data_IF_990036187249
#
_entry.id   IF_990036187249
#
_cell.length_a   1.000
_cell.length_b   1.000
_cell.length_c   1.000
_cell.angle_alpha   90.00
_cell.angle_beta   90.00
_cell.angle_gamma   90.00
#
_symmetry.space_group_name_H-M   'P 1'
#
loop_
_entity.id
_entity.type
_entity.pdbx_description
1 polymer ?
#
# COMPACT_ATOMS: atom_id res chain seq x y z
N UNK A 1 54.79 -16.03 -40.65
CA UNK A 1 54.31 -16.77 -38.94
C UNK A 1 53.39 -15.75 -38.36
N UNK A 2 53.10 -14.26 -38.59
CA UNK A 2 51.92 -13.24 -37.93
C UNK A 2 50.89 -13.46 -38.92
N UNK A 3 50.44 -13.89 -39.83
CA UNK A 3 49.45 -13.73 -40.49
C UNK A 3 48.63 -15.30 -40.00
N UNK A 4 49.34 -16.34 -39.76
CA UNK A 4 48.42 -17.65 -39.06
C UNK A 4 48.05 -17.49 -37.79
N UNK A 5 48.65 -16.20 -36.87
CA UNK A 5 48.04 -16.15 -35.37
C UNK A 5 46.81 -15.01 -35.39
N UNK A 6 46.52 -14.81 -36.51
CA UNK A 6 45.12 -13.99 -36.65
C UNK A 6 44.07 -14.80 -37.25
N UNK A 7 44.36 -15.62 -38.18
CA UNK A 7 43.38 -16.84 -38.25
C UNK A 7 42.86 -17.12 -36.94
N UNK A 8 44.05 -18.27 -35.96
CA UNK A 8 43.32 -18.51 -35.04
C UNK A 8 42.75 -18.03 -33.84
N UNK A 9 43.00 -16.55 -33.85
CA UNK A 9 42.33 -15.74 -32.55
C UNK A 9 40.69 -15.43 -33.27
N UNK A 10 40.73 -15.65 -34.76
CA UNK A 10 39.50 -15.11 -35.10
C UNK A 10 38.14 -16.48 -35.19
N UNK A 11 38.76 -17.92 -35.21
CA UNK A 11 38.23 -19.15 -35.20
C UNK A 11 37.82 -19.78 -33.69
N UNK A 12 38.34 -18.81 -32.48
CA UNK A 12 38.46 -19.24 -31.30
C UNK A 12 36.87 -17.58 -31.04
N UNK A 13 36.52 -16.95 -31.51
CA UNK A 13 35.55 -16.34 -31.09
C UNK A 13 34.68 -16.57 -31.50
N UNK A 14 34.21 -17.19 -32.34
CA UNK A 14 33.07 -18.42 -32.85
C UNK A 14 32.46 -19.35 -31.89
N UNK A 15 33.53 -19.20 -31.17
CA UNK A 15 33.21 -20.81 -30.23
C UNK A 15 32.47 -20.25 -29.04
N UNK A 16 32.29 -19.26 -28.60
CA UNK A 16 32.00 -18.04 -27.81
C UNK A 16 30.63 -17.67 -27.82
N UNK A 17 30.01 -18.12 -29.13
CA UNK A 17 28.37 -18.20 -28.93
C UNK A 17 27.77 -18.74 -27.78
N UNK A 18 27.90 -18.58 -26.61
CA UNK A 18 27.03 -18.86 -25.15
C UNK A 18 26.11 -18.47 -26.09
N UNK A 19 24.90 -19.67 -25.92
CA UNK A 19 23.61 -18.96 -25.93
C UNK A 19 23.64 -18.01 -25.17
N UNK A 20 22.57 -17.42 -25.65
CA UNK A 20 21.14 -16.42 -24.71
C UNK A 20 20.39 -17.49 -24.11
N UNK A 21 20.91 -17.71 -23.06
CA UNK A 21 19.63 -18.24 -22.15
C UNK A 21 17.87 -18.55 -23.24
N UNK A 22 17.89 -19.37 -24.09
CA UNK A 22 16.73 -19.29 -24.88
C UNK A 22 15.50 -19.00 -23.80
N UNK A 23 14.86 -17.76 -23.91
CA UNK A 23 13.55 -17.85 -23.89
C UNK A 23 12.81 -19.26 -23.33
N UNK A 24 12.70 -19.28 -21.80
CA UNK A 24 11.85 -20.62 -21.81
C UNK A 24 10.75 -21.09 -22.37
N UNK A 25 10.35 -21.57 -23.14
CA UNK A 25 8.97 -21.47 -23.37
C UNK A 25 7.93 -22.01 -22.83
N UNK A 26 6.79 -21.51 -22.28
CA UNK A 26 6.10 -21.93 -21.11
C UNK A 26 5.43 -23.45 -22.41
N UNK A 27 5.47 -25.13 -21.53
CA UNK A 27 5.05 -26.06 -22.58
C UNK A 27 3.84 -26.44 -21.47
N UNK A 28 3.36 -27.17 -21.53
CA UNK A 28 2.50 -28.70 -21.07
C UNK A 28 3.54 -29.48 -20.38
N UNK A 29 4.51 -29.35 -19.96
CA UNK A 29 5.35 -30.18 -19.08
C UNK A 29 5.18 -29.87 -17.60
N UNK A 30 5.88 -30.54 -16.81
CA UNK A 30 6.15 -29.78 -15.02
C UNK A 30 6.73 -29.15 -15.09
N UNK A 31 7.88 -29.28 -15.59
CA UNK A 31 9.28 -28.75 -15.85
C UNK A 31 9.29 -27.38 -16.21
N UNK A 32 8.17 -26.84 -16.77
CA UNK A 32 7.95 -25.51 -17.18
C UNK A 32 7.60 -24.70 -16.45
N UNK A 33 7.96 -24.71 -14.75
CA UNK A 33 7.29 -24.01 -13.86
C UNK A 33 8.19 -22.71 -14.04
N UNK A 34 9.48 -22.86 -14.49
CA UNK A 34 10.27 -21.49 -14.11
C UNK A 34 10.31 -20.60 -15.25
N UNK A 35 9.87 -21.26 -16.51
CA UNK A 35 9.35 -20.22 -17.61
C UNK A 35 7.78 -19.27 -17.36
N UNK A 36 7.17 -20.41 -16.30
CA UNK A 36 5.50 -20.11 -16.33
C UNK A 36 5.33 -18.80 -15.72
N UNK A 37 6.62 -18.51 -14.32
CA UNK A 37 6.61 -18.26 -13.15
C UNK A 37 7.30 -17.15 -13.95
N UNK A 38 8.24 -16.95 -14.80
CA UNK A 38 8.77 -15.86 -15.90
C UNK A 38 7.63 -14.98 -16.51
N UNK A 39 6.98 -15.42 -17.27
CA UNK A 39 5.65 -15.27 -17.70
C UNK A 39 4.73 -14.55 -16.87
N UNK A 40 4.49 -15.34 -15.37
CA UNK A 40 2.94 -14.78 -14.55
C UNK A 40 4.10 -13.48 -14.00
N UNK A 41 5.41 -13.49 -13.55
CA UNK A 41 6.02 -12.33 -13.00
C UNK A 41 5.53 -11.04 -13.70
N UNK A 42 6.31 -11.25 -15.26
CA UNK A 42 5.87 -10.13 -15.74
C UNK A 42 4.84 -9.44 -16.38
N UNK A 43 3.56 -10.34 -16.31
CA UNK A 43 2.37 -10.00 -16.32
C UNK A 43 1.52 -9.12 -15.21
N UNK A 44 2.02 -9.88 -14.05
CA UNK A 44 1.54 -9.10 -12.69
C UNK A 44 1.99 -8.19 -12.46
N UNK A 45 3.45 -7.33 -12.84
CA UNK A 45 4.27 -6.40 -12.62
C UNK A 45 3.97 -5.25 -13.92
N UNK A 46 3.48 -5.95 -14.31
CA UNK A 46 2.71 -4.94 -15.84
C UNK A 46 1.58 -4.81 -15.85
N UNK A 47 0.87 -5.11 -15.08
CA UNK A 47 -0.82 -4.95 -14.61
C UNK A 47 -1.26 -4.70 -13.29
N UNK A 48 0.15 -4.43 -12.28
CA UNK A 48 -0.38 -3.73 -10.56
C UNK A 48 -0.35 -2.52 -11.18
N UNK A 49 -0.80 -1.63 -10.89
CA UNK A 49 -0.69 0.10 -10.64
C UNK A 49 -0.37 0.76 -9.93
N UNK A 50 -0.23 0.06 -8.16
CA UNK A 50 -0.19 0.76 -7.07
C UNK A 50 1.06 -0.13 -6.23
N UNK A 51 1.98 0.45 -5.51
CA UNK A 51 2.75 -0.22 -4.71
C UNK A 51 3.67 -0.21 -5.17
N UNK A 52 5.08 -1.63 -5.13
CA UNK A 52 5.95 -1.79 -5.17
C UNK A 52 6.13 -3.07 -6.33
N UNK A 53 7.25 -3.37 -7.32
CA UNK A 53 7.34 -4.27 -8.22
C UNK A 53 7.67 -5.44 -7.38
N UNK A 54 7.16 -6.50 -8.23
CA UNK A 54 7.50 -7.69 -7.01
C UNK A 54 8.74 -8.82 -7.96
N UNK A 55 9.42 -9.50 -7.20
CA UNK A 55 9.88 -11.02 -7.63
C UNK A 55 9.72 -11.82 -7.40
N UNK A 56 10.13 -13.21 -7.68
CA UNK A 56 9.92 -14.14 -7.63
C UNK A 56 10.99 -14.86 -6.43
N UNK A 57 10.05 -15.31 -5.23
CA UNK A 57 11.26 -16.12 -4.15
C UNK A 57 11.17 -17.32 -4.39
N UNK A 58 10.02 -18.31 -4.44
CA UNK A 58 9.62 -19.49 -4.59
C UNK A 58 8.56 -19.74 -5.10
N UNK A 59 8.51 -20.90 -5.87
CA UNK A 59 7.57 -21.87 -6.99
C UNK A 59 6.87 -22.75 -5.63
N UNK A 60 5.68 -22.00 -4.93
CA UNK A 60 5.35 -23.27 -4.32
C UNK A 60 4.62 -24.39 -4.72
N UNK A 61 3.87 -24.33 -5.93
CA UNK A 61 3.23 -25.26 -6.50
C UNK A 61 2.96 -25.34 -7.98
N UNK A 62 3.27 -25.83 -9.03
CA UNK A 62 2.75 -25.79 -10.15
C UNK A 62 2.21 -26.94 -10.94
N UNK A 63 0.82 -27.29 -11.26
CA UNK A 63 -0.49 -28.24 -11.54
C UNK A 63 -0.19 -28.13 -12.80
N UNK A 64 -0.49 -28.97 -14.05
CA UNK A 64 -0.63 -29.29 -14.84
C UNK A 64 -1.68 -30.07 -15.40
N UNK A 65 -2.94 -29.36 -15.94
CA UNK A 65 -3.87 -30.32 -16.35
C UNK A 65 -3.79 -29.94 -17.70
N UNK A 66 -4.55 -31.42 -18.91
CA UNK A 66 -3.82 -31.52 -19.98
C UNK A 66 -5.82 -31.46 -20.82
N UNK A 67 -5.80 -30.30 -21.66
CA UNK A 67 -7.36 -30.04 -22.16
C UNK A 67 -7.15 -29.80 -23.51
N UNK A 68 -7.54 -31.14 -24.23
CA UNK A 68 -7.96 -31.49 -25.59
C UNK A 68 -6.56 -31.48 -26.16
N UNK A 69 -5.30 -30.83 -27.05
CA UNK A 69 -4.34 -30.46 -26.98
C UNK A 69 -3.17 -29.40 -26.85
N UNK A 70 -4.05 -28.89 -25.57
CA UNK A 70 -3.22 -27.84 -24.86
C UNK A 70 -3.20 -28.57 -23.21
N UNK A 71 -2.97 -27.60 -22.32
CA UNK A 71 -3.08 -27.51 -20.97
C UNK A 71 -3.51 -26.10 -19.93
N UNK A 72 -4.03 -26.11 -19.42
CA UNK A 72 -4.34 -25.14 -17.95
C UNK A 72 -3.07 -25.65 -16.97
N UNK A 73 -2.73 -24.53 -16.58
CA UNK A 73 -1.39 -24.62 -15.59
C UNK A 73 -2.10 -23.49 -14.38
N UNK A 74 -2.18 -23.94 -13.23
CA UNK A 74 -2.59 -23.22 -12.20
C UNK A 74 -1.22 -23.09 -11.29
N UNK A 75 -0.02 -22.09 -11.10
CA UNK A 75 0.66 -21.70 -10.78
C UNK A 75 0.43 -20.93 -9.39
N UNK A 76 1.32 -21.37 -8.15
CA UNK A 76 1.38 -20.97 -6.72
C UNK A 76 2.80 -20.23 -6.55
N UNK A 77 2.87 -18.88 -6.32
CA UNK A 77 3.84 -17.68 -6.00
C UNK A 77 4.23 -17.71 -4.69
N UNK A 78 5.09 -17.36 -4.53
CA UNK A 78 5.73 -16.71 -3.06
C UNK A 78 6.57 -15.60 -4.10
N UNK A 79 6.01 -14.18 -4.13
CA UNK A 79 6.77 -13.22 -4.96
C UNK A 79 6.80 -11.88 -3.40
N UNK A 80 8.40 -11.51 -3.48
CA UNK A 80 8.77 -10.60 -2.59
C UNK A 80 8.87 -8.97 -3.40
N UNK A 81 8.73 -8.10 -2.02
CA UNK A 81 8.44 -6.52 -2.83
C UNK A 81 9.66 -6.05 -2.88
N UNK A 82 9.96 -5.63 -3.87
CA UNK A 82 11.69 -5.16 -3.97
C UNK A 82 11.00 -3.14 -3.74
N UNK A 83 12.47 -2.26 -3.55
CA UNK A 83 12.28 -1.12 -3.83
C UNK A 83 12.19 -0.33 -4.60
N UNK A 84 11.66 -0.55 -5.87
CA UNK A 84 11.28 -0.25 -6.90
C UNK A 84 9.27 0.23 -6.92
N UNK A 85 9.31 1.34 -6.83
CA UNK A 85 7.76 1.70 -6.48
C UNK A 85 7.32 1.16 -8.22
N UNK A 86 5.78 0.92 -8.70
CA UNK A 86 5.28 0.78 -10.00
C UNK A 86 5.59 2.16 -11.32
N UNK A 87 5.97 3.33 -10.61
CA UNK A 87 5.75 4.71 -11.24
C UNK A 87 7.55 4.22 -11.67
N UNK A 88 8.56 3.67 -11.27
CA UNK A 88 10.02 3.76 -11.42
C UNK A 88 10.28 2.87 -13.00
N UNK A 89 10.54 3.19 -14.10
CA UNK A 89 10.62 2.73 -15.09
C UNK A 89 11.78 1.47 -15.15
N UNK A 90 12.47 1.47 -14.02
CA UNK A 90 13.78 -0.05 -13.93
C UNK A 90 12.57 -1.32 -13.82
N UNK A 91 12.98 -2.36 -14.88
CA UNK A 91 12.83 -3.31 -14.70
C UNK A 91 12.67 -4.19 -13.50
N UNK A 92 11.81 -4.64 -13.09
CA UNK A 92 11.59 -5.44 -11.72
C UNK A 92 12.65 -6.64 -11.34
N UNK A 93 12.64 -7.31 -13.03
CA UNK A 93 14.57 -7.86 -12.53
C UNK A 93 15.64 -7.26 -11.82
N UNK A 94 15.86 -6.19 -12.43
CA UNK A 94 17.02 -5.37 -11.95
C UNK A 94 16.96 -4.34 -10.61
N UNK A 95 15.69 -4.41 -10.02
CA UNK A 95 15.29 -3.96 -8.56
C UNK A 95 15.66 -4.84 -7.78
N UNK A 96 16.10 -4.07 -6.42
CA UNK A 96 16.45 -4.63 -5.44
C UNK A 96 15.43 -5.22 -4.21
N UNK A 97 15.61 -6.26 -3.81
CA UNK A 97 14.67 -7.16 -3.21
C UNK A 97 14.65 -6.64 -1.92
N UNK A 98 13.86 -5.65 -1.02
CA UNK A 98 13.85 -5.21 -0.04
C UNK A 98 14.58 -6.54 1.55
N UNK A 99 15.24 -5.50 1.93
CA UNK A 99 16.10 -6.06 3.37
C UNK A 99 14.87 -6.40 4.34
N UNK A 100 14.69 -7.77 5.30
CA UNK A 100 13.86 -8.19 6.34
C UNK A 100 13.71 -6.69 7.46
N UNK A 101 14.75 -6.07 7.83
CA UNK A 101 15.02 -5.20 8.79
C UNK A 101 14.34 -3.77 7.77
N UNK A 102 13.88 -4.08 6.93
CA UNK A 102 13.20 -2.63 6.15
C UNK A 102 11.87 -3.06 6.19
N UNK A 103 11.13 -3.82 6.94
CA UNK A 103 9.56 -4.88 6.78
C UNK A 103 9.26 -5.13 5.42
N UNK A 104 10.19 -6.05 4.83
CA UNK A 104 9.83 -7.39 3.58
C UNK A 104 8.58 -7.34 3.55
N UNK A 105 7.87 -7.67 2.61
CA UNK A 105 6.59 -8.19 2.03
C UNK A 105 6.93 -8.82 0.78
N UNK A 106 5.72 -10.00 1.36
CA UNK A 106 5.61 -10.97 0.46
C UNK A 106 3.84 -10.80 -0.08
N UNK A 107 4.37 -11.68 -1.23
CA UNK A 107 2.58 -11.45 -1.82
C UNK A 107 2.74 -13.28 -2.41
N UNK A 108 1.86 -13.90 -1.81
CA UNK A 108 1.78 -15.32 -2.19
C UNK A 108 0.42 -14.85 -3.03
N UNK A 109 0.73 -15.75 -4.50
CA UNK A 109 0.21 -14.95 -5.85
C UNK A 109 -0.59 -16.47 -6.18
N UNK A 110 -1.79 -16.44 -7.01
CA UNK A 110 -2.19 -17.56 -7.82
C UNK A 110 -2.04 -17.08 -9.03
N UNK A 111 -1.56 -18.12 -10.10
CA UNK A 111 -1.98 -17.80 -11.68
C UNK A 111 -2.73 -18.41 -12.24
N UNK A 112 -3.25 -18.52 -13.15
CA UNK A 112 -4.11 -19.32 -13.86
C UNK A 112 -3.50 -18.88 -15.84
N UNK A 113 -3.10 -19.94 -16.31
CA UNK A 113 -2.18 -20.07 -17.63
C UNK A 113 -2.56 -20.67 -18.30
N UNK A 114 -3.24 -20.54 -19.95
CA UNK A 114 -3.75 -21.89 -20.62
C UNK A 114 -3.06 -21.70 -21.73
N UNK A 115 -2.37 -23.25 -21.95
CA UNK A 115 -1.33 -22.98 -22.68
C UNK A 115 -2.02 -23.87 -24.12
N UNK A 116 -1.84 -22.97 -24.99
CA UNK A 116 -2.66 -23.51 -26.61
C UNK A 116 -1.07 -24.30 -27.76
N UNK A 117 -1.63 -24.36 -28.63
CA UNK A 117 -0.77 -24.64 -29.58
C UNK A 117 -0.06 -23.29 -30.14
N UNK A 118 1.35 -23.11 -29.17
CA UNK A 118 2.35 -21.93 -29.67
C UNK A 118 2.43 -20.88 -29.07
N UNK A 119 1.56 -20.95 -28.07
CA UNK A 119 1.10 -19.29 -27.37
C UNK A 119 0.60 -20.10 -25.83
N UNK A 120 1.02 -19.19 -24.85
CA UNK A 120 0.72 -19.20 -23.45
C UNK A 120 0.24 -17.84 -22.89
N UNK A 121 -0.90 -18.06 -22.37
CA UNK A 121 -1.48 -16.59 -21.96
C UNK A 121 -2.31 -16.75 -20.62
N UNK A 122 -2.37 -15.79 -19.53
CA UNK A 122 -2.67 -15.82 -18.52
C UNK A 122 -3.79 -14.96 -18.37
N UNK A 123 -4.66 -16.08 -18.10
CA UNK A 123 -6.55 -16.07 -18.08
C UNK A 123 -6.57 -15.23 -16.53
N UNK A 124 -6.07 -15.51 -15.33
CA UNK A 124 -6.48 -15.11 -14.26
C UNK A 124 -5.41 -15.27 -13.36
N UNK A 125 -5.02 -14.01 -12.10
CA UNK A 125 -4.05 -14.28 -11.08
C UNK A 125 -5.10 -13.39 -10.17
N UNK A 126 -4.44 -14.10 -9.04
CA UNK A 126 -4.76 -13.39 -7.63
C UNK A 126 -3.85 -13.20 -6.55
N UNK A 127 -3.40 -12.43 -5.69
CA UNK A 127 -2.57 -12.16 -4.94
C UNK A 127 -3.10 -11.16 -3.76
N UNK A 128 -2.25 -11.96 -2.61
CA UNK A 128 -2.80 -11.75 -1.26
C UNK A 128 -1.09 -11.14 -0.49
N UNK A 129 -1.03 -10.01 -0.19
CA UNK A 129 0.22 -9.60 0.78
C UNK A 129 0.18 -9.49 2.03
N UNK A 130 1.06 -9.83 2.66
CA UNK A 130 1.61 -9.88 4.13
C UNK A 130 3.17 -9.57 4.34
N UNK A 131 2.97 -8.84 5.33
CA UNK A 131 4.31 -8.59 6.26
C UNK A 131 5.26 -9.88 6.73
N UNK A 132 6.60 -9.94 5.55
CA UNK A 132 7.35 -11.63 6.02
C UNK A 132 7.76 -11.74 7.45
N UNK A 133 7.90 -10.34 8.59
CA UNK A 133 7.20 -10.15 10.02
C UNK A 133 6.35 -9.16 10.39
N UNK A 134 5.81 -9.91 11.52
CA UNK A 134 4.93 -8.66 11.78
C UNK A 134 5.50 -7.60 12.97
N UNK A 135 5.09 -6.68 13.08
CA UNK A 135 5.34 -5.50 13.80
C UNK A 135 6.07 -5.82 14.96
N UNK A 136 5.31 -7.30 15.52
CA UNK A 136 5.96 -7.71 17.10
C UNK A 136 7.41 -8.71 17.21
N UNK A 137 7.39 -9.47 15.88
CA UNK A 137 8.44 -10.10 15.54
C UNK A 137 9.41 -8.80 15.49
N UNK A 138 9.50 -7.98 14.54
CA UNK A 138 10.14 -6.60 14.06
C UNK A 138 10.86 -6.40 15.45
N UNK A 139 10.01 -5.37 16.31
CA UNK A 139 10.65 -4.77 17.89
C UNK A 139 11.22 -6.02 18.48
N UNK A 140 10.97 -7.42 18.16
CA UNK A 140 12.10 -8.31 18.87
C UNK A 140 13.13 -8.28 18.34
N UNK A 141 13.13 -8.39 16.81
CA UNK A 141 14.73 -8.30 16.43
C UNK A 141 15.56 -7.15 16.44
N UNK A 142 14.58 -6.04 16.05
CA UNK A 142 15.44 -4.59 16.44
C UNK A 142 14.46 -3.67 16.99
N UNK A 143 14.35 -3.86 18.21
CA UNK A 143 13.53 -2.45 19.21
C UNK A 143 13.86 -1.21 18.40
N UNK A 144 14.53 -0.75 17.82
CA UNK A 144 14.64 0.71 17.54
C UNK A 144 14.79 1.12 15.88
N UNK A 145 14.24 0.02 15.22
CA UNK A 145 14.11 -0.02 14.13
C UNK A 145 12.38 0.69 13.63
N UNK A 146 12.20 1.56 12.79
CA UNK A 146 10.82 2.10 12.83
C UNK A 146 10.14 0.62 11.90
N UNK A 147 8.60 0.84 12.58
CA UNK A 147 8.04 -0.25 12.22
C UNK A 147 6.67 0.48 11.05
N UNK A 148 6.49 -0.33 10.16
CA UNK A 148 5.00 -0.26 9.34
C UNK A 148 4.06 -0.06 10.09
N UNK A 149 3.26 1.41 9.76
CA UNK A 149 1.78 1.61 10.30
C UNK A 149 0.75 1.90 9.15
N UNK A 150 -0.36 1.74 9.35
CA UNK A 150 -1.50 1.63 8.57
C UNK A 150 -1.18 3.22 8.17
N UNK A 151 -0.85 3.02 6.42
CA UNK A 151 -1.33 4.18 5.70
C UNK A 151 -2.39 5.67 6.08
N UNK A 152 -3.39 5.18 6.34
CA UNK A 152 -4.40 5.97 6.92
C UNK A 152 -3.89 6.90 7.85
N UNK A 153 -2.95 6.34 9.09
CA UNK A 153 -2.91 6.92 10.11
C UNK A 153 -2.50 8.53 9.96
N UNK A 154 -3.60 9.07 10.92
CA UNK A 154 -3.04 10.70 10.30
C UNK A 154 -2.49 11.49 11.08
N UNK A 155 -0.92 11.06 11.78
CA UNK A 155 0.19 11.53 11.65
C UNK A 155 1.25 11.46 10.62
N UNK A 156 0.75 10.25 10.27
CA UNK A 156 1.84 9.71 9.00
C UNK A 156 1.22 10.48 7.78
N UNK A 157 0.05 10.72 7.47
CA UNK A 157 -0.44 10.88 6.56
C UNK A 157 -0.35 12.94 6.73
N UNK A 158 -0.48 12.81 7.86
CA UNK A 158 0.64 14.69 8.17
C UNK A 158 1.65 14.69 7.55
N UNK A 159 2.52 13.74 7.91
CA UNK A 159 3.84 14.38 7.55
C UNK A 159 4.11 13.56 5.99
N UNK A 160 3.41 12.77 5.28
CA UNK A 160 3.22 13.23 3.77
C UNK A 160 3.13 14.40 3.32
N UNK A 161 1.74 14.70 3.63
CA UNK A 161 1.27 16.52 3.12
C UNK A 161 1.96 17.18 3.32
N UNK A 162 3.32 17.27 4.83
CA UNK A 162 4.11 18.44 4.93
C UNK A 162 5.53 18.46 4.02
N UNK A 163 5.71 17.45 3.64
CA UNK A 163 6.69 16.65 2.48
C UNK A 163 6.14 17.11 1.15
N UNK A 164 5.27 16.88 0.27
CA UNK A 164 4.29 17.16 -0.13
C UNK A 164 4.47 18.63 -0.64
N UNK A 165 4.21 19.57 0.33
CA UNK A 165 4.02 21.38 0.31
C UNK A 165 5.66 21.77 0.05
N UNK A 166 6.17 21.26 1.19
CA UNK A 166 7.51 21.30 0.74
C UNK A 166 8.52 21.02 -0.31
N UNK A 167 8.01 19.72 -1.35
CA UNK A 167 8.57 19.82 -2.42
C UNK A 167 7.75 20.28 -3.42
N UNK A 168 6.49 21.32 -3.18
CA UNK A 168 6.08 22.26 -4.15
C UNK A 168 6.26 23.74 -4.07
N UNK A 169 7.43 23.90 -2.95
CA UNK A 169 8.44 25.09 -2.65
C UNK A 169 9.27 25.13 -3.79
N UNK A 170 9.92 24.36 -4.55
CA UNK A 170 10.96 24.25 -4.92
C UNK A 170 10.91 24.36 -6.27
N UNK A 171 11.11 25.67 -6.91
CA UNK A 171 11.21 25.96 -8.15
C UNK A 171 12.12 25.91 -9.42
N UNK A 172 12.80 24.65 -8.90
CA UNK A 172 13.35 23.76 -10.29
C UNK A 172 12.38 23.16 -10.95
N UNK A 173 11.30 22.38 -10.72
CA UNK A 173 10.01 21.91 -11.52
C UNK A 173 8.94 23.37 -12.38
N UNK A 174 9.05 22.55 -13.67
CA UNK A 174 8.06 23.63 -14.50
C UNK A 174 6.70 23.36 -13.79
N UNK A 175 5.88 22.57 -13.43
CA UNK A 175 4.46 22.07 -13.14
C UNK A 175 4.69 21.77 -11.91
N UNK A 176 3.48 22.64 -10.63
CA UNK A 176 2.95 21.68 -9.29
C UNK A 176 3.24 19.69 -9.76
N UNK A 177 3.18 19.06 -8.66
CA UNK A 177 2.91 17.93 -8.20
C UNK A 177 2.06 17.81 -7.51
N UNK A 178 1.28 16.43 -7.72
CA UNK A 178 0.30 16.15 -6.83
C UNK A 178 0.52 14.57 -5.91
N UNK A 179 -0.29 14.34 -5.11
CA UNK A 179 0.04 12.99 -4.60
C UNK A 179 -0.33 11.95 -5.34
N UNK A 180 0.02 10.63 -6.24
CA UNK A 180 -0.58 9.96 -6.14
C UNK A 180 -0.96 8.48 -5.38
N UNK A 181 0.35 8.22 -4.52
CA UNK A 181 0.01 7.26 -3.38
C UNK A 181 1.09 7.46 -2.64
N UNK A 182 0.84 6.81 -1.43
CA UNK A 182 1.90 7.14 -0.11
C UNK A 182 2.09 5.37 -0.29
N UNK A 183 2.62 4.91 -0.70
CA UNK A 183 3.15 3.41 -0.96
C UNK A 183 3.58 2.91 0.85
N UNK A 184 4.62 3.62 1.89
CA UNK A 184 4.90 3.33 2.88
C UNK A 184 5.06 4.27 4.22
N UNK A 185 4.33 3.99 5.00
CA UNK A 185 4.69 4.88 6.36
C UNK A 185 5.03 3.65 7.80
N UNK A 186 6.34 4.00 8.39
CA UNK A 186 7.66 3.88 9.32
C UNK A 186 7.01 4.79 9.96
N UNK A 187 6.71 4.12 11.37
CA UNK A 187 7.06 4.68 12.54
C UNK A 187 7.86 4.82 13.54
N UNK A 188 8.85 4.90 14.14
CA UNK A 188 9.48 4.81 15.32
C UNK A 188 9.64 5.92 16.76
N UNK A 189 10.10 6.04 17.37
CA UNK A 189 10.25 6.48 18.55
C UNK A 189 11.73 7.11 18.94
N UNK A 190 11.60 8.40 18.85
CA UNK A 190 13.30 9.48 19.08
C UNK A 190 12.71 9.90 20.50
N UNK A 191 13.52 9.69 21.63
CA UNK A 191 13.75 10.09 23.05
C UNK A 191 13.74 11.64 22.72
N UNK A 192 15.03 12.50 21.77
CA UNK A 192 15.00 13.63 21.33
C UNK A 192 14.03 14.75 20.99
N UNK A 193 13.13 13.71 20.12
CA UNK A 193 12.52 14.14 18.70
C UNK A 193 11.06 13.33 18.49
N UNK A 194 10.76 12.88 19.51
CA UNK A 194 9.33 12.24 19.98
C UNK A 194 9.15 11.48 18.61
N UNK A 195 7.89 11.25 18.39
CA UNK A 195 7.40 9.94 17.43
C UNK A 195 8.14 10.87 16.26
N UNK A 196 8.99 9.68 15.31
CA UNK A 196 9.27 10.12 14.08
C UNK A 196 8.00 9.35 12.48
N UNK A 197 8.71 9.74 11.40
CA UNK A 197 7.90 9.20 11.16
C UNK A 197 8.46 9.29 9.30
N UNK A 198 8.78 8.24 8.84
CA UNK A 198 9.76 7.98 7.16
C UNK A 198 8.66 7.34 6.08
N UNK A 199 8.19 8.13 5.75
CA UNK A 199 7.76 7.92 4.42
C UNK A 199 8.01 7.73 2.59
N UNK A 200 7.30 6.61 2.23
CA UNK A 200 7.88 6.10 0.84
C UNK A 200 6.19 6.70 0.29
N UNK A 201 6.49 7.54 -1.19
CA UNK A 201 5.40 8.07 -1.70
C UNK A 201 5.54 8.77 -3.16
N UNK A 202 4.37 8.60 -3.91
CA UNK A 202 4.95 8.63 -5.96
C UNK A 202 3.63 10.02 -5.71
N UNK A 203 4.51 10.70 -6.24
CA UNK A 203 3.87 12.22 -7.33
C UNK A 203 4.08 12.28 -8.58
N UNK A 204 2.68 12.64 -9.03
CA UNK A 204 2.48 12.80 -10.63
C UNK A 204 2.60 14.48 -11.13
N UNK A 205 2.89 14.82 -11.72
CA UNK A 205 3.11 16.32 -12.79
C UNK A 205 1.54 16.60 -12.83
N UNK A 206 1.34 17.88 -12.68
CA UNK A 206 0.14 18.38 -12.96
C UNK A 206 -0.27 19.63 -14.00
N UNK A 207 -1.09 19.68 -14.34
CA UNK A 207 -1.27 20.72 -15.69
C UNK A 207 -1.11 22.22 -15.07
N UNK A 208 -0.94 22.55 -13.96
CA UNK A 208 -0.61 23.85 -13.33
C UNK A 208 1.01 24.28 -13.39
N UNK A 209 1.04 25.55 -14.06
CA UNK A 209 3.01 25.85 -14.12
C UNK A 209 3.27 26.41 -12.71
N UNK A 210 4.08 26.30 -12.51
CA UNK A 210 4.98 26.77 -10.86
C UNK A 210 5.12 28.17 -11.38
N UNK A 211 4.81 28.73 -9.59
CA UNK A 211 4.30 30.34 -9.70
C UNK A 211 2.74 30.42 -9.75
N UNK A 212 2.04 29.98 -10.81
CA UNK A 212 0.49 30.63 -10.59
C UNK A 212 -0.23 30.57 -9.40
N UNK A 213 -1.41 31.27 -9.45
CA UNK A 213 -2.01 31.91 -8.41
C UNK A 213 -2.96 30.64 -7.85
N UNK A 214 -3.01 29.25 -8.63
CA UNK A 214 -3.94 28.38 -8.38
C UNK A 214 -3.23 27.65 -7.35
N UNK A 215 -3.96 26.86 -6.41
CA UNK A 215 -4.01 26.33 -5.25
C UNK A 215 -3.41 24.90 -5.35
N UNK A 216 -2.24 24.61 -5.52
CA UNK A 216 -2.21 23.07 -5.22
C UNK A 216 -2.64 22.08 -5.82
N UNK A 217 -3.56 21.82 -4.95
CA UNK A 217 -4.55 21.21 -4.23
C UNK A 217 -5.78 20.96 -5.27
N UNK A 218 -5.74 22.28 -6.00
CA UNK A 218 -6.76 22.22 -7.31
C UNK A 218 -6.13 21.83 -8.50
N UNK A 219 -4.88 21.68 -8.79
CA UNK A 219 -4.47 21.01 -10.18
C UNK A 219 -4.79 19.56 -10.06
N UNK A 220 -4.81 19.55 -11.58
CA UNK A 220 -5.28 18.53 -12.36
C UNK A 220 -4.00 17.54 -12.74
N UNK A 221 -3.77 16.41 -12.15
CA UNK A 221 -2.60 15.80 -12.82
C UNK A 221 -2.93 15.28 -14.21
N UNK A 222 -1.94 14.91 -14.97
CA UNK A 222 -1.63 14.76 -16.18
C UNK A 222 -1.68 13.21 -16.49
N UNK A 223 -1.69 12.75 -18.10
CA UNK A 223 -2.26 11.79 -18.54
C UNK A 223 -0.99 10.58 -17.68
N UNK A 224 -0.74 9.48 -17.06
CA UNK A 224 0.10 9.05 -16.87
C UNK A 224 1.42 8.56 -17.87
N UNK A 225 0.65 8.27 -19.14
CA UNK A 225 2.16 8.21 -20.28
C UNK A 225 2.83 9.32 -20.32
N UNK A 226 1.76 10.92 -20.18
CA UNK A 226 2.21 11.90 -20.66
C UNK A 226 2.76 12.46 -19.35
N UNK A 227 2.21 12.44 -18.02
CA UNK A 227 3.49 13.40 -16.85
C UNK A 227 4.63 12.44 -16.64
N UNK A 228 5.33 13.57 -15.83
CA UNK A 228 6.59 13.38 -15.07
C UNK A 228 5.89 12.41 -13.70
N UNK A 229 6.84 11.36 -13.41
CA UNK A 229 6.37 11.14 -11.83
C UNK A 229 7.87 11.05 -11.09
N UNK A 230 7.53 11.05 -10.03
CA UNK A 230 8.90 11.46 -8.89
C UNK A 230 8.25 10.18 -7.30
N UNK A 231 9.31 9.42 -7.44
CA UNK A 231 9.28 8.85 -6.36
C UNK A 231 10.20 9.24 -5.01
N UNK A 232 9.23 9.76 -3.91
CA UNK A 232 10.20 10.20 -2.97
C UNK A 232 10.13 9.50 -1.79
N UNK A 233 11.20 9.73 -0.83
CA UNK A 233 11.35 9.55 0.81
C UNK A 233 11.17 11.09 1.48
N UNK A 234 10.73 10.72 2.87
CA UNK A 234 10.24 11.91 3.46
C UNK A 234 10.88 11.47 5.06
N UNK A 235 11.48 12.45 6.08
CA UNK A 235 11.82 11.79 7.22
C UNK A 235 10.95 13.69 8.15
N UNK A 236 9.91 12.74 9.00
CA UNK A 236 9.47 13.85 9.49
C UNK A 236 9.33 13.33 11.42
N UNK A 237 9.30 14.41 12.06
CA UNK A 237 8.95 13.85 13.87
C UNK A 237 8.61 14.93 14.14
N UNK A 238 7.49 14.46 15.24
CA UNK A 238 6.56 15.22 15.75
C UNK A 238 7.26 16.36 16.61
N UNK A 239 8.30 16.54 17.21
CA UNK A 239 8.74 17.41 17.64
C UNK A 239 9.74 18.71 17.01
N UNK A 240 9.92 18.00 16.16
CA UNK A 240 10.61 19.24 15.03
C UNK A 240 10.37 19.53 13.57
N UNK A 241 9.77 18.50 13.16
CA UNK A 241 8.66 18.79 12.11
C UNK A 241 9.25 17.98 11.03
N UNK A 242 9.43 18.75 9.43
CA UNK A 242 9.68 17.92 8.58
C UNK A 242 11.30 18.05 8.27
N UNK A 243 11.79 16.80 8.50
CA UNK A 243 13.52 17.01 8.06
C UNK A 243 14.29 16.86 6.87
N UNK A 244 14.12 16.38 5.80
CA UNK A 244 14.34 15.82 4.49
C UNK A 244 13.16 15.71 3.47
N UNK A 245 12.87 15.63 2.64
CA UNK A 245 12.36 15.18 1.24
C UNK A 245 13.22 15.06 0.03
N UNK A 246 13.45 13.97 -0.60
CA UNK A 246 14.54 13.45 -1.55
C UNK A 246 13.65 12.55 -2.32
N UNK A 247 13.51 13.24 -3.44
CA UNK A 247 12.82 12.28 -4.81
C UNK A 247 13.47 12.20 -5.80
N UNK A 248 13.22 10.75 -6.69
CA UNK A 248 14.13 10.43 -7.91
C UNK A 248 13.08 10.80 -8.78
N UNK A 249 13.40 11.28 -10.08
CA UNK A 249 12.21 11.78 -11.04
C UNK A 249 12.53 10.96 -12.32
N UNK A 250 11.34 10.82 -12.83
CA UNK A 250 11.10 9.66 -13.76
C UNK A 250 10.22 10.33 -15.17
N UNK A 251 10.87 10.41 -16.20
CA UNK A 251 10.11 10.77 -17.71
C UNK A 251 8.98 10.59 -17.95
N UNK A 252 8.66 11.04 -18.39
CA UNK A 252 7.01 10.79 -19.73
C UNK A 252 7.50 9.58 -20.24
N UNK A 253 6.38 8.49 -20.03
CA UNK A 253 6.79 7.37 -21.52
C UNK A 253 6.55 8.43 -22.72
N UNK A 254 5.15 9.35 -23.34
CA UNK A 254 4.99 9.31 -24.08
C UNK A 254 5.57 10.83 -24.04
N UNK A 255 6.04 11.53 -24.91
CA UNK A 255 6.88 12.90 -25.11
C UNK A 255 6.60 13.57 -26.79
N UNK A 256 5.45 13.33 -26.75
CA UNK A 256 4.54 13.83 -28.26
C UNK A 256 4.21 15.39 -28.04
N UNK A 257 4.87 16.17 -28.37
CA UNK A 257 4.10 17.64 -28.11
C UNK A 257 2.89 17.52 -28.98
N UNK A 258 1.67 17.84 -27.81
CA UNK A 258 0.07 18.66 -28.52
C UNK A 258 0.44 19.74 -29.37
N UNK A 259 -0.01 19.66 -30.13
CA UNK A 259 -0.18 20.64 -31.28
C UNK A 259 -0.72 22.13 -31.07
N UNK A 260 -0.55 23.13 -32.11
CA UNK A 260 -1.10 24.05 -31.55
C UNK A 260 -2.59 24.31 -30.93
N UNK A 261 -2.74 24.81 -29.54
CA UNK A 261 -4.22 24.96 -29.35
C UNK A 261 -5.02 23.61 -29.15
N UNK A 262 -4.26 22.12 -29.18
CA UNK A 262 -4.80 20.94 -28.68
C UNK A 262 -4.43 20.85 -27.09
N UNK A 263 -5.75 20.66 -26.28
CA UNK A 263 -6.02 19.95 -25.00
C UNK A 263 -5.37 18.94 -24.87
N UNK A 264 -5.01 19.03 -22.99
CA UNK A 264 -3.98 18.03 -22.83
C UNK A 264 -5.29 16.58 -22.55
N UNK A 265 -5.09 15.51 -22.52
CA UNK A 265 -6.12 14.31 -22.83
C UNK A 265 -6.68 14.35 -21.66
N UNK A 266 -8.27 13.99 -21.44
CA UNK A 266 -8.61 13.81 -20.18
C UNK A 266 -8.61 12.11 -19.96
N UNK A 267 -7.53 11.27 -19.11
CA UNK A 267 -7.74 10.44 -19.14
C UNK A 267 -8.40 9.74 -17.41
N UNK A 268 -9.26 8.65 -18.01
CA UNK A 268 -9.71 8.41 -16.68
C UNK A 268 -8.30 7.83 -16.32
N UNK A 269 -8.06 8.27 -15.16
CA UNK A 269 -7.74 8.37 -13.50
C UNK A 269 -8.21 6.97 -13.38
N UNK A 270 -7.69 5.78 -13.08
CA UNK A 270 -8.86 4.46 -12.84
C UNK A 270 -8.70 5.23 -11.02
N UNK A 271 -9.98 5.47 -10.98
CA UNK A 271 -10.44 5.83 -9.49
C UNK A 271 -9.55 4.79 -8.80
N UNK A 272 -8.55 5.18 -7.94
CA UNK A 272 -8.24 3.93 -6.93
C UNK A 272 -9.42 2.82 -6.94
N UNK A 273 -9.52 1.36 -6.97
CA UNK A 273 -10.70 0.54 -7.22
C UNK A 273 -11.39 0.57 -6.19
N UNK A 274 -12.09 1.61 -6.37
CA UNK A 274 -13.25 2.03 -5.12
C UNK A 274 -14.15 0.56 -5.12
N UNK A 275 -13.70 -0.36 -4.87
CA UNK A 275 -14.13 -2.07 -4.90
C UNK A 275 -15.16 -2.05 -3.82
N UNK A 276 -16.26 -1.52 -3.65
CA UNK A 276 -17.29 -2.40 -3.28
C UNK A 276 -17.81 -3.92 -3.89
N UNK A 277 -17.09 -4.61 -2.78
CA UNK A 277 -17.79 -6.59 -3.75
C UNK A 277 -19.18 -6.64 -4.06
N UNK A 278 -19.04 -7.06 -5.17
CA UNK A 278 -21.02 -7.52 -5.24
C UNK A 278 -21.06 -9.02 -4.29
N UNK A 279 -21.70 -8.67 -3.53
CA UNK A 279 -22.69 -9.54 -2.54
C UNK A 279 -23.41 -9.94 -3.91
N UNK A 280 -23.08 -11.25 -4.47
CA UNK A 280 -24.47 -12.08 -4.84
C UNK A 280 -25.38 -12.42 -3.90
N UNK A 281 -26.83 -11.88 -3.92
CA UNK A 281 -27.80 -12.35 -3.31
C UNK A 281 -27.70 -13.92 -3.09
N UNK A 282 -27.94 -14.31 -1.75
CA UNK A 282 -28.27 -15.86 -1.34
C UNK A 282 -29.09 -15.60 0.00
N UNK A 283 -30.84 -16.09 -0.75
CA UNK A 283 -31.62 -15.87 0.29
C UNK A 283 -31.64 -17.05 1.42
N UNK A 284 -31.36 -16.82 2.43
CA UNK A 284 -31.32 -18.07 3.44
C UNK A 284 -32.05 -17.51 5.01
N UNK A 285 -33.54 -17.15 5.25
CA UNK A 285 -34.47 -17.39 5.94
C UNK A 285 -33.85 -18.52 6.98
N UNK A 286 -33.53 -18.35 8.51
CA UNK A 286 -34.05 -19.47 9.35
C UNK A 286 -35.51 -19.18 9.45
N UNK A 287 -36.13 -20.41 9.81
CA UNK A 287 -37.67 -20.54 10.06
C UNK A 287 -37.83 -19.98 11.66
N UNK A 288 -39.22 -18.99 11.71
CA UNK A 288 -39.46 -18.85 13.47
C UNK A 288 -40.74 -19.90 13.81
N UNK A 289 -40.52 -20.47 15.02
CA UNK A 289 -41.59 -20.76 15.64
C UNK A 289 -42.19 -20.35 16.46
N UNK A 290 -43.38 -20.20 16.59
CA UNK A 290 -44.12 -19.77 17.50
C UNK A 290 -44.74 -20.98 18.44
N UNK A 291 -45.45 -21.12 19.34
CA UNK A 291 -46.52 -20.25 20.32
C UNK A 291 -46.99 -20.54 21.04
N UNK A 292 -47.48 -19.41 22.35
CA UNK A 292 -48.44 -19.98 23.22
C UNK A 292 -48.26 -20.22 24.49
N UNK A 293 -48.96 -19.23 25.83
CA UNK A 293 -49.38 -19.45 26.97
C UNK A 293 -48.95 -19.21 28.40
N UNK A 294 -49.71 -17.96 28.64
CA UNK A 294 -49.68 -17.43 30.18
C UNK A 294 -50.00 -18.42 31.25
N UNK A 295 -50.32 -17.07 32.43
CA UNK A 295 -49.48 -17.32 33.57
C UNK A 295 -50.36 -18.32 35.02
N UNK A 296 -49.54 -18.21 35.97
CA UNK A 296 -50.24 -17.01 37.45
C UNK A 296 -49.48 -16.51 38.20
N UNK A 297 -50.18 -15.16 39.03
CA UNK A 297 -49.65 -14.92 40.35
C UNK A 297 -49.64 -15.66 41.64
N UNK A 298 -48.72 -15.10 42.84
CA UNK A 298 -49.52 -14.90 43.83
C UNK A 298 -49.12 -15.51 45.22
N UNK A 299 -48.42 -14.38 46.14
CA UNK A 299 -48.39 -14.69 47.69
C UNK A 299 -47.03 -14.55 47.98
N UNK A 300 -46.48 -14.14 49.18
CA UNK A 300 -46.57 -13.07 49.80
C UNK A 300 -45.86 -14.20 51.61
N UNK A 301 -45.34 -13.43 52.36
CA UNK A 301 -44.66 -13.93 54.11
C UNK A 301 -43.97 -13.83 53.97
N UNK A 302 -42.72 -14.00 54.93
CA UNK A 302 -42.75 -12.94 56.28
C UNK A 302 -41.24 -13.37 57.38
N UNK A 303 -41.05 -12.58 57.95
CA UNK A 303 -40.11 -12.07 58.83
C UNK A 303 -39.05 -12.74 59.46
N UNK A 304 -37.96 -12.08 60.49
CA UNK A 304 -36.62 -12.04 60.86
C UNK A 304 -36.32 -12.19 61.84
N UNK A 305 -35.40 -11.89 62.82
CA UNK A 305 -34.31 -11.34 62.36
C UNK A 305 -32.94 -11.41 63.77
N UNK A 306 -32.03 -10.90 63.52
CA UNK A 306 -30.88 -10.56 64.83
C UNK A 306 -29.66 -9.51 64.35
N UNK A 307 -29.51 -9.07 65.27
CA UNK A 307 -28.45 -8.02 65.34
C UNK A 307 -27.28 -8.32 66.09
N UNK A 308 -26.44 -6.90 66.40
CA UNK A 308 -25.07 -6.49 67.01
C UNK A 308 -23.72 -7.36 67.10
N UNK A 309 -22.82 -6.58 67.43
CA UNK A 309 -22.17 -5.10 67.66
C UNK A 309 -20.80 -4.84 67.74
N UNK A 310 -20.16 -3.35 68.13
CA UNK A 310 -19.24 -3.06 68.97
C UNK A 310 -17.91 -3.27 68.61
N UNK A 311 -17.12 -2.63 68.08
CA UNK A 311 -16.49 -1.06 68.95
C UNK A 311 -14.92 -0.19 68.67
N UNK A 312 -14.96 0.66 68.89
CA UNK A 312 -13.47 1.34 69.03
C UNK A 312 -12.57 1.70 67.99
N UNK A 313 -12.18 3.04 68.17
CA UNK A 313 -11.16 3.89 67.31
C UNK A 313 -10.09 4.67 68.25
N UNK A 314 -9.15 5.51 68.86
CA UNK A 314 -8.82 6.55 67.73
C UNK A 314 -6.81 6.61 67.35
N UNK A 315 -6.54 7.60 66.60
CA UNK A 315 -5.36 8.27 66.37
C UNK A 315 -5.48 9.27 65.56
N UNK A 316 -4.93 10.58 65.47
CA UNK A 316 -4.29 11.80 65.10
C UNK A 316 -3.40 11.43 64.05
N UNK A 317 -2.99 12.38 63.13
CA UNK A 317 -3.08 13.76 62.42
C UNK A 317 -2.99 14.11 61.18
N UNK A 318 -3.24 14.91 60.84
CA UNK A 318 -2.75 16.19 59.68
C UNK A 318 -2.58 15.83 58.80
N UNK A 319 -2.30 16.26 57.11
CA UNK A 319 -2.83 17.84 56.91
C UNK A 319 -3.33 17.76 55.18
N UNK A 320 -3.68 19.12 54.90
CA UNK A 320 -4.77 19.33 53.84
C UNK A 320 -3.81 19.20 52.30
N UNK A 321 -4.73 19.29 51.22
CA UNK A 321 -4.86 20.48 50.64
C UNK A 321 -6.49 20.27 49.33
N UNK A 322 -7.11 20.96 49.35
CA UNK A 322 -8.41 21.20 48.41
C UNK A 322 -8.40 21.62 46.80
N UNK A 323 -9.50 21.58 46.42
CA UNK A 323 -9.52 20.96 45.00
C UNK A 323 -9.56 22.18 43.96
N UNK A 324 -10.04 21.95 42.95
CA UNK A 324 -10.49 22.34 41.36
C UNK A 324 -12.17 23.15 41.52
N UNK A 325 -12.10 24.14 40.72
CA UNK A 325 -13.63 23.91 40.36
C UNK A 325 -14.13 23.49 38.78
N UNK A 326 -15.08 23.67 38.17
CA UNK A 326 -15.69 23.44 37.27
C UNK A 326 -17.06 24.70 37.32
N UNK A 327 -16.99 24.99 36.33
CA UNK A 327 -18.63 25.74 36.00
C UNK A 327 -18.84 26.11 34.54
N UNK A 328 -19.82 25.29 34.16
CA UNK A 328 -21.38 25.24 33.37
C UNK A 328 -21.51 26.92 33.83
N UNK A 329 -22.62 27.70 33.02
CA UNK A 329 -23.55 26.71 32.11
C UNK A 329 -24.20 28.19 30.82
N UNK A 330 -24.78 28.27 29.94
CA UNK A 330 -25.63 29.07 29.53
C UNK A 330 -25.93 30.23 28.65
N UNK A 331 -26.16 29.49 26.99
CA UNK A 331 -27.18 30.11 25.93
C UNK A 331 -27.01 31.85 25.91
N UNK A 332 -27.95 32.56 24.58
CA UNK A 332 -28.10 31.92 23.00
C UNK A 332 -27.88 32.99 22.40
N UNK A 333 -27.94 33.21 20.96
CA UNK A 333 -28.41 33.95 19.94
C UNK A 333 -27.63 33.43 18.43
N UNK A 334 -28.81 33.24 17.75
CA UNK A 334 -29.18 32.39 16.21
C UNK A 334 -28.45 33.42 15.36
N UNK A 335 -27.62 32.01 14.66
CA UNK A 335 -27.91 32.13 12.65
C UNK A 335 -26.73 32.99 12.22
N UNK A 336 -26.38 32.16 11.15
CA UNK A 336 -26.23 32.66 9.89
C UNK A 336 -24.46 32.55 9.84
N UNK A 337 -23.30 31.54 9.19
CA UNK A 337 -22.95 31.42 7.94
C UNK A 337 -22.40 30.36 8.11
N UNK A 338 -23.04 29.38 6.76
CA UNK A 338 -22.16 27.85 6.63
C UNK A 338 -20.91 28.48 5.21
N UNK A 339 -19.89 27.75 6.55
CA UNK A 339 -18.39 27.66 5.75
C UNK A 339 -18.27 26.25 5.61
N UNK A 340 -18.44 25.41 4.47
CA UNK A 340 -18.16 24.77 3.46
C UNK A 340 -16.61 24.70 3.20
N UNK A 341 -15.82 23.95 4.14
CA UNK A 341 -14.42 23.31 3.55
C UNK A 341 -13.95 21.96 4.17
N UNK A 342 -13.87 21.05 2.92
CA UNK A 342 -13.26 19.94 3.14
C UNK A 342 -14.48 19.05 2.37
N UNK A 343 -13.84 18.54 1.69
CA UNK A 343 -14.85 17.20 0.72
C UNK A 343 -14.67 15.89 1.60
N UNK A 344 -15.88 15.84 2.16
CA UNK A 344 -15.84 14.37 3.53
C UNK A 344 -15.34 13.03 2.71
N UNK A 345 -15.43 13.14 1.08
CA UNK A 345 -15.03 11.53 0.38
C UNK A 345 -13.69 10.69 0.72
N UNK A 346 -12.68 11.70 1.70
CA UNK A 346 -11.67 11.03 1.16
C UNK A 346 -11.49 10.67 2.85
N UNK A 347 -12.24 10.78 3.71
CA UNK A 347 -11.60 10.84 4.90
C UNK A 347 -12.09 9.24 5.60
N UNK A 348 -13.38 8.72 4.97
CA UNK A 348 -14.17 7.67 5.73
C UNK A 348 -14.23 6.19 5.00
N UNK A 349 -12.56 6.13 3.69
CA UNK A 349 -12.83 5.12 2.83
C UNK A 349 -11.75 4.37 3.59
N UNK A 350 -10.22 4.57 4.22
CA UNK A 350 -9.18 3.64 4.90
C UNK A 350 -9.75 2.34 6.03
N UNK A 351 -10.94 2.33 6.00
CA UNK A 351 -11.30 1.65 7.15
C UNK A 351 -10.81 -0.34 6.67
N UNK A 352 -10.27 -0.68 5.44
CA UNK A 352 -10.43 -1.94 5.14
C UNK A 352 -9.11 -2.00 4.53
N UNK A 353 -7.89 -2.97 4.75
CA UNK A 353 -6.92 -3.46 4.03
C UNK A 353 -5.61 -2.34 3.62
N UNK A 354 -4.70 -2.42 5.15
CA UNK A 354 -3.30 -3.00 5.58
C UNK A 354 -3.39 -3.42 7.12
N UNK A 355 -2.89 -4.24 7.30
CA UNK A 355 -3.13 -4.58 8.62
C UNK A 355 -3.94 -6.06 8.52
N UNK A 356 -3.77 -7.30 8.60
CA UNK A 356 -3.05 -8.29 9.97
C UNK A 356 -1.78 -8.42 9.88
#
# INVERSE_FOLDING_TARGET
>A
MKRVLVLVLLSSAVLLCSCFPGFESVTCSEDSGNATAHLAMHHINEHHDHGYKFRLNEIQGNKVEKVGEGCDVTLQLDLLETVCHTVNPKNFEDCEIREEINQQVMANCTVMVTVGTGDAKITKYECDTQQVKSNVEMIRICPDCPILIPLNSPEGLKSVNEAVKEFNKNNSNQHYYTLQEVGRIRSGYMMMAGMSYYAEFALVETNCPMGSRIIPEACKPLCPDRARHAFCRSSYSSGNGLHSVECEFYPPLNTTALGPGEQEPICRHSPIPYGRPPYASGEGHPPHAGDGGHPPHAGDGGHPPHARGKGHSPHAAMEDILPMPAMEDFLSVRQSKTVCIGNPEILDYWKTRYIQ
#
